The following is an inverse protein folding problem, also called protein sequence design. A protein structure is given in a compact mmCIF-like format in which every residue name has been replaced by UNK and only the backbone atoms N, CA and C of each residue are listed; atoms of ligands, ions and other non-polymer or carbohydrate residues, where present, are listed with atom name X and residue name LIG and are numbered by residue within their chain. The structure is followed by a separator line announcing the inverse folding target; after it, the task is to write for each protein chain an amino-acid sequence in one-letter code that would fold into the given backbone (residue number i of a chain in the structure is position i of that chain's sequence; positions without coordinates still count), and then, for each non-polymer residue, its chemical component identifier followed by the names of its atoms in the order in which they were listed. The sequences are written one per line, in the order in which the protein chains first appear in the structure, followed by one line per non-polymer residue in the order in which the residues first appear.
data_IF_574949429680
#
_entry.id   IF_574949429680
#
_cell.length_a   1.000
_cell.length_b   1.000
_cell.length_c   1.000
_cell.angle_alpha   90.00
_cell.angle_beta   90.00
_cell.angle_gamma   90.00
#
_symmetry.space_group_name_H-M   'P 1'
#
loop_
_entity.id
_entity.type
_entity.pdbx_description
1 polymer ?
#
# COMPACT_ATOMS: atom_id res chain seq x y z
N UNK A 1 9.84 -8.14 9.91
CA UNK A 1 9.92 -8.29 8.36
C UNK A 1 8.54 -8.79 7.89
N UNK A 2 8.17 -7.63 6.94
CA UNK A 2 6.71 -7.37 6.98
C UNK A 2 5.98 -8.79 6.40
N UNK A 3 6.78 -9.61 5.42
CA UNK A 3 5.95 -10.88 5.15
C UNK A 3 5.90 -12.29 6.65
N UNK A 4 7.14 -11.80 7.18
CA UNK A 4 6.98 -13.38 8.08
C UNK A 4 5.88 -12.80 9.77
N UNK A 5 5.76 -11.34 9.50
CA UNK A 5 4.41 -10.69 10.26
C UNK A 5 3.43 -11.34 9.79
N UNK A 6 3.19 -11.30 8.35
CA UNK A 6 2.02 -11.62 7.40
C UNK A 6 1.63 -13.27 8.02
N UNK A 7 2.91 -14.41 7.43
CA UNK A 7 3.12 -15.32 8.08
C UNK A 7 2.44 -16.11 9.54
N UNK A 8 2.93 -15.06 10.27
CA UNK A 8 2.24 -15.22 11.81
C UNK A 8 0.90 -15.32 11.78
N UNK A 9 0.48 -14.32 11.09
CA UNK A 9 -1.19 -14.02 11.00
C UNK A 9 -2.02 -14.56 10.46
N UNK A 10 -1.53 -15.54 9.52
CA UNK A 10 -1.71 -17.04 8.42
C UNK A 10 -2.90 -15.97 7.64
N UNK A 11 -2.19 -14.83 6.49
CA UNK A 11 -2.81 -14.28 5.91
C UNK A 11 -2.65 -14.91 4.22
N UNK A 12 -3.72 -14.96 3.57
CA UNK A 12 -3.79 -15.91 2.75
C UNK A 12 -2.45 -15.38 1.55
N UNK A 13 -1.44 -16.39 0.93
CA UNK A 13 -1.06 -15.47 -0.03
C UNK A 13 -1.19 -14.11 -0.92
N UNK A 14 -2.64 -14.27 -1.56
CA UNK A 14 -2.75 -13.27 -2.47
C UNK A 14 -2.87 -12.43 -1.81
N UNK A 15 -3.29 -12.24 -0.97
CA UNK A 15 -3.18 -11.32 0.58
C UNK A 15 -1.72 -10.76 0.50
N UNK A 16 -0.84 -11.39 1.13
CA UNK A 16 0.78 -11.13 1.46
C UNK A 16 1.10 -10.76 -0.16
N UNK A 17 0.95 -11.07 -1.22
CA UNK A 17 1.64 -10.50 -2.48
C UNK A 17 0.77 -8.88 -2.60
N UNK A 18 -0.55 -8.85 -2.47
CA UNK A 18 -1.41 -7.29 -2.81
C UNK A 18 -0.72 -6.97 -1.90
N UNK A 19 -0.28 -6.60 -0.66
CA UNK A 19 0.14 -5.88 0.36
C UNK A 19 1.55 -5.75 0.20
N UNK A 20 2.35 -6.57 -0.72
CA UNK A 20 3.74 -6.36 -0.56
C UNK A 20 3.73 -5.58 -1.69
N UNK A 21 2.86 -5.98 -2.91
CA UNK A 21 3.16 -4.90 -4.31
C UNK A 21 2.81 -3.26 -3.89
N UNK A 22 1.32 -3.22 -2.82
CA UNK A 22 1.01 -1.64 -2.58
C UNK A 22 2.49 -0.81 -2.06
N UNK A 23 2.86 -1.50 -0.99
CA UNK A 23 4.08 -1.45 -0.43
C UNK A 23 5.10 -0.85 -1.27
N UNK A 24 5.44 -1.50 -1.91
CA UNK A 24 6.60 -1.39 -3.22
C UNK A 24 6.13 -0.17 -4.15
N UNK A 25 5.22 -0.25 -4.42
CA UNK A 25 4.29 1.29 -5.15
C UNK A 25 4.36 2.68 -4.22
N UNK A 26 4.20 2.43 -2.91
CA UNK A 26 4.28 3.43 -1.96
C UNK A 26 5.59 3.85 -1.77
N UNK A 27 6.64 2.85 -1.63
CA UNK A 27 7.97 3.58 -1.03
C UNK A 27 8.48 3.90 -2.77
N UNK A 28 8.30 3.21 -3.67
CA UNK A 28 8.60 3.74 -5.51
C UNK A 28 8.51 5.09 -5.08
N UNK A 29 7.18 5.78 -5.06
CA UNK A 29 6.20 7.20 -5.14
C UNK A 29 7.74 8.36 -4.67
N UNK A 30 7.72 7.49 -3.30
CA UNK A 30 9.01 8.75 -2.57
C UNK A 30 10.36 8.26 -2.51
N UNK A 31 10.43 6.76 -3.23
CA UNK A 31 12.10 6.90 -3.56
C UNK A 31 12.75 6.45 -2.53
N UNK A 32 11.75 5.86 -1.02
CA UNK A 32 12.39 5.56 0.48
C UNK A 32 12.34 4.30 0.73
N UNK A 33 12.91 3.82 1.29
CA UNK A 33 12.76 2.40 2.08
C UNK A 33 11.37 2.79 2.76
N UNK A 34 10.18 1.49 2.74
CA UNK A 34 9.26 1.71 3.28
C UNK A 34 9.40 1.64 5.00
N UNK A 35 10.46 1.47 5.39
CA UNK A 35 11.02 1.56 6.73
C UNK A 35 11.14 2.93 7.24
N UNK A 36 11.42 4.12 6.61
CA UNK A 36 11.48 5.62 6.84
C UNK A 36 10.33 5.87 6.60
N UNK A 37 9.38 5.77 5.88
CA UNK A 37 8.37 6.16 5.18
C UNK A 37 7.22 6.01 6.55
N UNK A 38 6.46 7.47 6.89
CA UNK A 38 5.36 7.17 8.12
C UNK A 38 4.11 7.97 7.91
N UNK A 39 3.44 8.30 8.72
CA UNK A 39 2.15 9.03 8.44
C UNK A 39 1.66 10.13 7.50
N UNK A 40 3.16 10.85 7.64
CA UNK A 40 2.91 11.72 6.38
C UNK A 40 2.61 11.78 5.24
N UNK A 41 3.69 10.83 4.57
CA UNK A 41 4.17 9.89 3.28
C UNK A 41 2.34 9.45 3.14
N UNK A 42 2.11 8.37 3.80
CA UNK A 42 0.91 7.87 3.81
C UNK A 42 -0.31 9.15 3.56
N UNK A 43 -0.03 9.91 4.27
CA UNK A 43 -1.52 10.92 3.66
C UNK A 43 -1.05 11.53 2.30
N UNK A 44 0.19 12.04 1.57
CA UNK A 44 0.74 12.45 1.08
C UNK A 44 0.06 11.68 -0.39
N UNK A 45 0.62 10.14 0.07
CA UNK A 45 0.23 9.15 -1.22
C UNK A 45 -1.18 8.75 -1.31
N UNK A 46 -2.26 8.77 -0.13
CA UNK A 46 -3.70 8.89 -0.18
C UNK A 46 -3.84 9.81 -1.16
N UNK A 47 -3.45 11.35 -0.72
CA UNK A 47 -4.03 12.62 -1.76
C UNK A 47 -3.81 12.34 -3.26
N UNK A 48 -2.75 12.09 -3.65
CA UNK A 48 -2.07 11.22 -4.57
C UNK A 48 -3.03 10.46 -5.61
N UNK A 49 -3.39 9.22 -4.83
CA UNK A 49 -3.71 7.90 -5.29
C UNK A 49 -5.54 8.95 -5.48
N UNK A 50 -5.90 9.84 -5.08
CA UNK A 50 -7.30 10.31 -5.10
C UNK A 50 -7.03 10.74 -6.48
N UNK A 51 -6.34 11.50 -6.40
CA UNK A 51 -6.08 12.42 -7.61
C UNK A 51 -5.50 11.63 -9.08
N UNK A 52 -5.50 10.35 -9.18
CA UNK A 52 -5.12 9.71 -9.96
C UNK A 52 -6.39 9.02 -9.92
N UNK A 53 -6.37 8.52 -9.19
CA UNK A 53 -8.05 7.89 -8.61
C UNK A 53 -9.53 8.67 -9.56
N UNK A 54 -9.77 9.86 -9.28
CA UNK A 54 -10.54 10.78 -10.12
C UNK A 54 -10.31 10.81 -11.38
N UNK A 55 -9.24 10.44 -11.87
CA UNK A 55 -8.71 10.28 -13.76
C UNK A 55 -8.87 8.53 -14.04
N UNK A 56 -8.95 8.16 -13.22
CA UNK A 56 -9.65 6.30 -13.33
C UNK A 56 -10.08 5.67 -12.63
N UNK A 57 -12.08 6.80 -12.42
CA UNK A 57 -13.00 6.50 -11.59
C UNK A 57 -13.31 4.79 -11.93
N UNK A 58 -13.06 3.93 -11.12
CA UNK A 58 -13.77 2.48 -11.05
C UNK A 58 -13.00 1.20 -10.55
N UNK A 59 -12.46 1.44 -9.38
CA UNK A 59 -11.95 0.49 -8.55
C UNK A 59 -11.67 0.74 -7.20
N UNK A 60 -12.71 0.74 -5.88
CA UNK A 60 -12.14 0.14 -4.63
C UNK A 60 -13.70 0.53 -3.92
N UNK A 61 -14.12 -0.13 -3.31
CA UNK A 61 -14.83 -0.51 -2.28
C UNK A 61 -14.57 -2.20 -2.16
N UNK A 62 -14.24 -2.44 -1.04
CA UNK A 62 -13.79 -3.58 -0.49
C UNK A 62 -12.57 -3.24 0.44
N UNK A 63 -12.24 -2.85 1.60
CA UNK A 63 -12.60 -3.82 2.86
C UNK A 63 -13.07 -2.33 4.10
N UNK A 64 -14.11 -2.42 4.54
CA UNK A 64 -14.68 -2.07 5.72
C UNK A 64 -15.20 -3.23 6.42
#
# INVERSE_FOLDING_TARGET
MLIEDMKVRNLAPLTQETYVHHISMFARHFGQSPEALGPEEIRTYQVHLATEKELSANSQLAIS
#
